data_IF_876928671106
#
_entry.id   IF_876928671106
#
_cell.length_a   1.000
_cell.length_b   1.000
_cell.length_c   1.000
_cell.angle_alpha   90.00
_cell.angle_beta   90.00
_cell.angle_gamma   90.00
#
_symmetry.space_group_name_H-M   'P 1'
#
loop_
_entity.id
_entity.type
_entity.pdbx_description
1 polymer ?
#
# COMPACT_ATOMS: atom_id res chain seq x y z
N UNK A 1 -20.31 -7.70 26.66
CA UNK A 1 -20.06 -8.01 25.15
C UNK A 1 -19.27 -8.48 24.93
N UNK A 2 -18.29 -9.39 24.44
CA UNK A 2 -16.70 -9.43 23.93
C UNK A 2 -16.15 -8.73 22.66
N UNK A 3 -15.36 -7.85 22.72
CA UNK A 3 -14.99 -6.74 21.90
C UNK A 3 -14.50 -7.36 20.98
N UNK A 4 -15.31 -6.90 19.86
CA UNK A 4 -14.50 -7.85 18.41
C UNK A 4 -13.86 -7.60 17.65
N UNK A 5 -12.33 -8.30 17.60
CA UNK A 5 -11.14 -7.17 17.29
C UNK A 5 -10.78 -8.49 15.93
N UNK A 6 -10.08 -7.42 15.08
CA UNK A 6 -9.72 -8.16 14.03
C UNK A 6 -8.09 -7.64 13.41
N UNK A 7 -7.21 -8.51 13.39
CA UNK A 7 -6.03 -8.55 12.47
C UNK A 7 -6.00 -8.39 11.42
N UNK A 8 -5.11 -7.42 10.77
CA UNK A 8 -4.90 -6.70 9.23
C UNK A 8 -3.76 -7.20 8.90
N UNK A 9 -3.11 -8.21 8.57
CA UNK A 9 -1.97 -9.10 8.53
C UNK A 9 -1.11 -8.95 6.94
N UNK A 10 -0.06 -8.41 6.93
CA UNK A 10 1.55 -8.57 5.73
C UNK A 10 1.95 -9.67 6.04
N UNK A 11 2.98 -10.19 5.21
CA UNK A 11 4.39 -10.90 5.35
C UNK A 11 5.03 -10.56 6.30
N UNK A 12 5.11 -9.00 6.59
CA UNK A 12 6.11 -8.49 7.10
C UNK A 12 5.39 -8.02 8.97
N UNK A 13 4.57 -8.55 8.97
CA UNK A 13 3.89 -8.66 10.47
C UNK A 13 4.17 -9.68 11.40
N UNK A 14 5.04 -10.62 11.12
CA UNK A 14 5.02 -11.89 11.51
C UNK A 14 6.73 -12.07 12.33
N UNK A 15 6.07 -11.63 13.80
CA UNK A 15 7.28 -11.68 14.91
C UNK A 15 7.03 -12.82 16.04
N UNK A 16 7.73 -12.85 16.72
CA UNK A 16 7.40 -13.54 18.29
C UNK A 16 6.01 -12.70 18.86
N UNK A 17 5.98 -11.35 18.85
CA UNK A 17 5.70 -10.43 19.91
C UNK A 17 4.10 -10.65 19.20
N UNK A 18 4.00 -10.53 17.85
CA UNK A 18 2.47 -10.01 17.29
C UNK A 18 1.84 -11.86 17.41
N UNK A 19 2.71 -12.80 17.65
CA UNK A 19 2.33 -14.17 17.49
C UNK A 19 1.48 -14.29 18.41
N UNK A 20 2.27 -13.73 19.75
CA UNK A 20 1.90 -14.16 21.04
C UNK A 20 0.57 -13.27 21.26
N UNK A 21 0.65 -11.94 20.75
CA UNK A 21 -0.56 -11.03 20.82
C UNK A 21 -1.70 -11.38 19.97
N UNK A 22 -1.69 -12.17 18.67
CA UNK A 22 -2.35 -12.68 18.09
C UNK A 22 -3.32 -14.06 18.93
N UNK A 23 -2.48 -15.09 19.52
CA UNK A 23 -2.79 -15.83 20.39
C UNK A 23 -3.46 -15.24 21.74
N UNK A 24 -2.85 -14.78 22.35
CA UNK A 24 -3.42 -13.70 24.02
C UNK A 24 -5.20 -13.22 23.68
N UNK A 25 -5.15 -12.89 22.42
CA UNK A 25 -6.16 -11.95 21.65
C UNK A 25 -7.23 -12.73 21.36
N UNK A 26 -8.53 -13.32 22.86
CA UNK A 26 -9.80 -14.05 22.26
C UNK A 26 -10.34 -13.63 21.82
N UNK A 27 -10.95 -14.87 20.57
CA UNK A 27 -11.88 -14.26 19.76
C UNK A 27 -11.48 -13.38 18.42
N UNK A 28 -9.96 -13.41 17.86
CA UNK A 28 -9.66 -12.06 16.59
C UNK A 28 -10.02 -12.93 15.55
N UNK A 29 -10.45 -11.94 14.67
CA UNK A 29 -10.58 -12.60 13.25
C UNK A 29 -9.29 -12.18 12.71
N UNK A 30 -8.45 -13.31 12.25
CA UNK A 30 -7.20 -12.88 11.53
C UNK A 30 -7.56 -12.92 10.13
N UNK A 31 -6.90 -11.65 9.27
CA UNK A 31 -7.71 -11.12 8.29
C UNK A 31 -5.98 -11.06 7.52
N UNK A 32 -5.61 -11.79 6.33
CA UNK A 32 -4.69 -11.66 5.66
C UNK A 32 -4.96 -10.79 4.01
N UNK A 33 -4.14 -9.49 3.82
CA UNK A 33 -3.95 -8.45 3.04
C UNK A 33 -3.14 -9.43 1.87
N UNK A 34 -2.16 -9.97 2.34
CA UNK A 34 -1.45 -10.65 0.75
C UNK A 34 -1.19 -12.31 0.59
N UNK A 35 -1.04 -12.76 -0.36
CA UNK A 35 -0.98 -14.12 -0.97
C UNK A 35 -0.23 -14.84 -0.30
N UNK A 36 0.93 -13.90 0.56
CA UNK A 36 2.07 -14.28 1.17
C UNK A 36 1.79 -14.89 2.63
N UNK A 37 0.58 -13.55 3.04
CA UNK A 37 0.28 -13.97 4.07
C UNK A 37 -0.24 -15.04 4.47
N UNK A 38 -1.32 -15.48 3.28
CA UNK A 38 -2.14 -16.44 3.60
C UNK A 38 -1.38 -17.57 3.57
N UNK A 39 -0.59 -17.72 2.50
CA UNK A 39 0.69 -18.74 2.97
C UNK A 39 1.30 -19.15 3.92
N UNK A 40 1.66 -18.32 4.75
CA UNK A 40 2.61 -18.19 5.91
C UNK A 40 1.55 -18.44 7.31
N UNK A 41 0.07 -18.19 7.26
CA UNK A 41 -0.93 -18.48 8.06
C UNK A 41 -1.19 -20.10 7.88
N UNK A 42 -1.34 -20.79 6.77
CA UNK A 42 -1.38 -21.60 6.14
C UNK A 42 -0.47 -22.83 6.61
N UNK A 43 0.43 -22.15 6.49
CA UNK A 43 1.91 -23.24 6.76
C UNK A 43 2.20 -23.78 9.08
N UNK A 44 1.54 -22.02 9.46
CA UNK A 44 1.68 -22.13 10.56
C UNK A 44 0.33 -22.90 10.87
N UNK A 45 -0.60 -23.30 10.24
CA UNK A 45 -1.77 -23.51 10.91
C UNK A 45 -2.54 -22.42 11.96
N UNK A 46 -2.44 -21.20 11.70
CA UNK A 46 -3.17 -19.63 12.26
C UNK A 46 -4.48 -19.94 11.57
N UNK A 47 -5.37 -19.67 12.28
CA UNK A 47 -6.78 -19.83 11.33
C UNK A 47 -7.07 -18.33 11.38
N UNK A 48 -7.81 -17.92 9.95
CA UNK A 48 -8.10 -16.90 9.28
C UNK A 48 -9.51 -16.91 8.35
N UNK A 49 -9.63 -15.73 8.07
CA UNK A 49 -10.93 -15.43 7.38
C UNK A 49 -10.11 -14.69 5.99
N UNK A 50 -11.36 -15.13 4.72
CA UNK A 50 -11.38 -14.51 3.31
C UNK A 50 -12.24 -14.23 3.33
N UNK A 51 -12.10 -12.90 2.48
CA UNK A 51 -13.98 -12.37 2.45
C UNK A 51 -13.92 -11.99 0.64
N UNK A 52 -13.44 -13.03 -0.17
CA UNK A 52 -13.35 -13.21 -1.37
C UNK A 52 -14.39 -13.00 -1.93
N UNK A 53 -15.94 -12.92 -1.34
CA UNK A 53 -17.13 -12.71 -1.99
C UNK A 53 -17.80 -11.04 -1.53
N UNK A 54 -17.14 -10.38 -0.68
CA UNK A 54 -17.08 -8.83 -0.64
C UNK A 54 -17.26 -7.49 -1.68
N UNK A 55 -16.68 -8.44 -2.87
CA UNK A 55 -16.41 -7.07 -4.15
C UNK A 55 -16.64 -7.74 -5.15
N UNK A 56 -17.70 -7.41 -5.83
CA UNK A 56 -18.61 -8.19 -6.85
C UNK A 56 -17.59 -7.46 -8.32
N UNK A 57 -17.49 -8.34 -9.70
CA UNK A 57 -16.88 -8.35 -10.30
C UNK A 57 -17.15 -6.29 -11.38
N UNK A 58 -18.34 -6.11 -10.78
CA UNK A 58 -19.23 -4.25 -10.89
C UNK A 58 -18.14 -3.50 -10.21
N UNK A 59 -17.83 -3.90 -8.64
CA UNK A 59 -17.08 -2.94 -7.54
C UNK A 59 -15.72 -3.16 -8.53
N UNK A 60 -15.42 -4.02 -8.80
CA UNK A 60 -13.77 -4.15 -9.61
C UNK A 60 -13.98 -2.93 -10.51
N UNK A 61 -14.63 -3.52 -11.27
CA UNK A 61 -15.21 -2.31 -12.49
C UNK A 61 -15.32 -0.51 -12.34
N UNK A 62 -15.81 -0.50 -10.90
CA UNK A 62 -16.25 0.86 -10.58
C UNK A 62 -15.13 1.49 -9.63
N UNK A 63 -14.40 0.74 -9.03
CA UNK A 63 -13.03 1.00 -8.57
C UNK A 63 -11.94 1.38 -9.70
N UNK A 64 -11.90 0.74 -10.53
CA UNK A 64 -10.85 1.44 -11.80
C UNK A 64 -11.42 2.51 -12.06
N UNK A 65 -12.89 2.28 -13.01
CA UNK A 65 -13.51 3.78 -13.44
C UNK A 65 -12.97 4.91 -12.57
N UNK A 66 -13.12 4.65 -11.24
CA UNK A 66 -12.67 5.85 -10.01
C UNK A 66 -11.51 6.28 -10.34
N UNK A 67 -10.48 4.80 -10.02
CA UNK A 67 -8.70 5.56 -10.54
C UNK A 67 -8.27 5.81 -11.56
N UNK A 68 -9.10 5.85 -12.94
CA UNK A 68 -8.56 5.74 -13.94
C UNK A 68 -8.84 7.65 -14.01
N UNK A 69 -10.03 7.55 -13.30
CA UNK A 69 -10.82 9.30 -13.51
C UNK A 69 -9.99 9.97 -12.70
N UNK A 70 -9.31 9.77 -11.22
CA UNK A 70 -8.62 10.29 -10.62
C UNK A 70 -6.87 10.49 -11.14
N UNK A 71 -6.47 9.72 -11.95
CA UNK A 71 -5.14 9.36 -12.35
C UNK A 71 -5.19 10.40 -13.69
N UNK A 72 -6.41 10.65 -14.42
CA UNK A 72 -6.63 11.39 -15.43
C UNK A 72 -7.04 13.04 -15.35
N UNK A 73 -7.66 13.09 -13.98
CA UNK A 73 -7.59 14.51 -13.43
C UNK A 73 -7.33 15.10 -12.12
N UNK A 74 -6.75 14.79 -11.45
CA UNK A 74 -6.29 15.24 -10.33
C UNK A 74 -5.72 16.49 -10.48
N UNK A 75 -5.20 16.92 -11.57
CA UNK A 75 -4.52 18.31 -11.44
C UNK A 75 -5.36 18.87 -12.16
N UNK A 76 -6.54 18.45 -12.48
CA UNK A 76 -7.60 19.44 -13.25
C UNK A 76 -8.42 20.45 -12.50
N UNK A 77 -7.70 20.95 -11.04
CA UNK A 77 -8.42 21.73 -10.21
C UNK A 77 -7.82 23.30 -10.44
N UNK A 78 -8.38 23.93 -10.16
CA UNK A 78 -7.48 25.72 -10.72
C UNK A 78 -6.42 26.20 -9.64
N UNK A 79 -6.34 25.53 -8.89
CA UNK A 79 -5.11 25.57 -8.19
C UNK A 79 -3.85 24.95 -8.29
N UNK A 80 -4.36 23.84 -8.69
CA UNK A 80 -2.87 22.78 -9.23
C UNK A 80 -2.71 23.15 -10.76
N UNK A 81 -3.93 23.07 -11.56
CA UNK A 81 -3.56 23.56 -13.32
C UNK A 81 -2.65 24.05 -13.02
N UNK A 82 -2.51 25.16 -12.86
CA UNK A 82 -1.34 26.47 -12.70
C UNK A 82 0.39 26.38 -12.72
N UNK A 83 0.26 25.21 -11.48
CA UNK A 83 1.41 24.43 -11.35
C UNK A 83 2.06 23.78 -12.03
N UNK A 84 0.94 23.07 -12.98
CA UNK A 84 1.64 22.25 -14.02
C UNK A 84 1.41 22.73 -15.15
N UNK A 85 1.14 23.59 -16.12
CA UNK A 85 0.92 23.63 -17.12
C UNK A 85 2.60 24.54 -17.18
N UNK A 86 3.12 24.22 -17.98
CA UNK A 86 4.59 24.69 -18.23
C UNK A 86 4.53 24.76 -19.86
N UNK A 87 4.79 26.33 -20.31
CA UNK A 87 4.32 26.82 -21.56
C UNK A 87 3.93 25.82 -22.24
N UNK A 88 2.63 25.89 -21.83
CA UNK A 88 1.25 25.28 -22.50
C UNK A 88 1.57 23.54 -22.48
N UNK A 89 2.62 23.09 -21.86
CA UNK A 89 2.57 21.80 -21.61
C UNK A 89 2.24 21.28 -20.16
N UNK A 90 0.92 20.57 -20.21
CA UNK A 90 0.76 19.81 -18.77
C UNK A 90 1.70 18.35 -18.51
N UNK A 91 2.53 19.00 -17.85
CA UNK A 91 3.50 18.23 -17.08
C UNK A 91 2.67 16.76 -16.15
N UNK A 92 1.28 17.41 -15.74
CA UNK A 92 1.10 16.16 -14.70
C UNK A 92 0.74 14.80 -15.74
N UNK A 93 0.43 15.05 -16.67
CA UNK A 93 -0.26 14.11 -17.65
C UNK A 93 1.10 13.05 -18.14
N UNK A 94 2.31 13.96 -17.61
CA UNK A 94 3.54 12.59 -17.82
C UNK A 94 3.98 11.63 -17.14
N UNK A 95 2.84 11.57 -15.39
CA UNK A 95 3.32 11.07 -14.68
C UNK A 95 1.53 9.79 -14.52
N UNK A 96 0.80 10.61 -15.18
CA UNK A 96 -0.38 9.77 -15.39
C UNK A 96 -0.53 8.00 -14.87
N UNK A 97 -0.14 7.50 -16.15
CA UNK A 97 0.05 6.10 -16.07
C UNK A 97 0.89 5.51 -14.92
N UNK A 98 2.12 5.96 -14.41
CA UNK A 98 2.42 5.73 -13.13
C UNK A 98 1.81 5.77 -11.87
N UNK A 99 0.91 6.89 -11.93
CA UNK A 99 0.15 7.00 -10.70
C UNK A 99 -1.01 6.34 -11.01
N UNK A 100 -2.03 5.77 -12.37
CA UNK A 100 -2.81 5.34 -11.99
C UNK A 100 -2.55 3.96 -11.97
N UNK A 101 -1.18 3.15 -12.43
CA UNK A 101 -0.77 1.84 -11.68
C UNK A 101 -0.56 1.52 -10.14
N UNK A 102 -0.35 2.89 -9.50
CA UNK A 102 0.54 2.71 -8.33
C UNK A 102 -1.61 2.96 -7.78
N UNK A 103 -2.14 3.78 -8.06
CA UNK A 103 -3.04 3.69 -7.27
C UNK A 103 -3.94 2.78 -7.96
N UNK A 104 -4.58 2.17 -8.53
CA UNK A 104 -4.76 0.40 -8.66
C UNK A 104 -4.32 -0.17 -7.44
N UNK A 105 -3.26 -0.46 -7.37
CA UNK A 105 -2.67 -1.41 -6.20
C UNK A 105 -3.08 -1.06 -4.87
N UNK A 106 -3.59 0.34 -4.62
CA UNK A 106 -4.28 0.80 -3.19
C UNK A 106 -5.58 0.57 -3.38
N UNK A 107 -5.92 1.39 -4.61
CA UNK A 107 -7.72 1.40 -4.52
C UNK A 107 -8.47 0.21 -4.26
N UNK A 108 -8.16 -0.66 -4.92
CA UNK A 108 -9.22 -2.56 -4.19
C UNK A 108 -9.06 -2.68 -2.98
N UNK A 109 -7.51 -2.23 -2.58
CA UNK A 109 -7.57 -2.73 -1.11
C UNK A 109 -8.24 -1.97 0.09
N UNK A 110 -8.31 -0.92 0.05
CA UNK A 110 -8.97 0.19 0.29
C UNK A 110 -10.60 -0.01 0.67
N UNK A 111 -11.12 -0.24 -1.00
CA UNK A 111 -12.23 -0.72 -0.23
C UNK A 111 -13.07 -2.19 -0.18
N UNK A 112 -11.72 -3.25 0.23
CA UNK A 112 -11.99 -4.75 0.82
C UNK A 112 -11.91 -4.27 2.26
N UNK A 113 -10.56 -3.52 2.31
CA UNK A 113 -10.83 -3.15 4.04
C UNK A 113 -12.34 -2.41 4.48
N UNK A 114 -12.59 -1.52 3.98
CA UNK A 114 -14.13 -0.23 4.06
C UNK A 114 -14.97 -1.89 4.27
N UNK A 115 -14.86 -2.53 3.42
CA UNK A 115 -16.03 -4.17 3.35
C UNK A 115 -15.90 -4.74 4.32
N UNK A 116 -14.98 -5.30 4.79
CA UNK A 116 -14.39 -5.93 5.99
C UNK A 116 -14.98 -5.32 7.63
N UNK A 117 -14.48 -3.93 7.47
CA UNK A 117 -14.87 -3.39 8.41
C UNK A 117 -16.55 -2.90 8.85
N UNK A 118 -16.85 -2.55 7.78
CA UNK A 118 -18.60 -2.07 7.32
C UNK A 118 -19.16 -3.89 7.91
N UNK A 119 -18.64 -4.94 7.39
CA UNK A 119 -19.28 -6.20 7.73
C UNK A 119 -18.84 -6.59 9.11
N UNK A 120 -18.11 -6.82 9.46
CA UNK A 120 -17.90 -7.53 10.96
C UNK A 120 -18.06 -6.64 12.20
N UNK A 121 -18.11 -4.79 11.90
CA UNK A 121 -18.33 -3.84 12.91
C UNK A 121 -17.12 -4.08 13.88
N UNK A 122 -15.89 -4.55 13.84
CA UNK A 122 -15.39 -4.07 14.68
C UNK A 122 -14.92 -3.26 15.65
N UNK A 123 -14.60 -3.46 17.16
CA UNK A 123 -14.55 -2.83 18.40
C UNK A 123 -12.70 -2.50 17.90
N UNK A 124 -11.96 -3.37 17.95
CA UNK A 124 -10.78 -3.00 17.69
C UNK A 124 -9.97 -3.65 16.56
N UNK A 125 -8.93 -2.49 15.83
CA UNK A 125 -8.25 -3.17 14.76
C UNK A 125 -7.08 -3.31 15.17
N UNK A 126 -5.92 -4.47 14.91
CA UNK A 126 -4.50 -4.50 14.89
C UNK A 126 -4.23 -4.29 13.40
N UNK A 127 -3.14 -3.34 13.54
CA UNK A 127 -2.23 -3.25 12.10
C UNK A 127 -0.78 -3.04 12.36
N UNK A 128 -0.50 -3.06 11.27
CA UNK A 128 1.22 -2.85 11.19
C UNK A 128 1.39 -1.28 10.94
N UNK A 129 2.40 -0.48 12.11
CA UNK A 129 2.18 1.08 11.80
C UNK A 129 3.64 1.69 10.88
N UNK A 130 4.00 0.39 9.90
CA UNK A 130 4.81 0.73 9.00
C UNK A 130 4.08 2.02 8.11
N UNK A 131 5.06 3.17 7.68
CA UNK A 131 4.98 4.45 7.55
C UNK A 131 4.19 3.83 5.82
N UNK A 132 4.38 3.13 5.17
CA UNK A 132 4.27 2.92 3.74
C UNK A 132 3.02 1.78 3.42
N UNK A 133 2.97 1.08 4.80
CA UNK A 133 2.06 -0.13 4.60
C UNK A 133 0.99 -0.29 4.53
N UNK A 134 0.41 -0.95 3.56
CA UNK A 134 -1.52 -1.46 3.03
C UNK A 134 -1.95 -1.40 4.44
N UNK A 135 -1.38 -1.90 5.58
CA UNK A 135 -2.00 -2.25 6.67
C UNK A 135 -2.38 -0.98 7.23
N UNK A 136 -2.07 0.50 7.15
CA UNK A 136 -2.49 1.70 7.73
C UNK A 136 -3.99 2.39 7.02
N UNK A 137 -4.36 1.37 5.87
CA UNK A 137 -5.77 1.55 5.63
C UNK A 137 -6.59 1.78 6.92
N UNK A 138 -7.17 1.00 7.68
CA UNK A 138 -7.84 1.64 8.41
C UNK A 138 -7.77 2.72 9.04
N UNK A 139 -6.88 3.26 9.15
CA UNK A 139 -6.80 4.77 9.61
C UNK A 139 -7.54 5.84 8.85
N UNK A 140 -8.31 5.52 7.48
CA UNK A 140 -9.28 6.17 6.79
C UNK A 140 -10.23 6.27 7.14
N UNK A 141 -10.70 5.15 7.71
CA UNK A 141 -12.31 4.95 8.44
C UNK A 141 -12.65 4.90 9.73
N UNK A 142 -11.69 5.56 10.70
CA UNK A 142 -11.91 5.28 12.23
C UNK A 142 -12.80 6.73 12.78
N UNK A 143 -12.83 7.22 12.23
CA UNK A 143 -14.22 8.44 12.31
C UNK A 143 -15.44 8.09 11.67
N UNK A 144 -15.44 7.43 10.69
CA UNK A 144 -16.88 6.74 10.20
C UNK A 144 -17.53 5.80 10.79
N UNK A 145 -16.00 4.47 11.45
CA UNK A 145 -17.08 3.42 12.43
C UNK A 145 -16.47 2.91 13.46
N UNK A 146 -16.42 4.63 14.13
CA UNK A 146 -15.64 4.58 15.82
C UNK A 146 -14.99 3.33 16.53
N UNK A 147 -14.07 2.60 15.41
CA UNK A 147 -13.19 1.62 16.03
C UNK A 147 -12.16 2.05 16.84
N UNK A 148 -11.43 1.57 17.78
CA UNK A 148 -10.09 1.42 18.22
C UNK A 148 -8.91 0.77 17.37
N UNK A 149 -7.77 1.78 17.03
CA UNK A 149 -6.76 1.43 16.65
C UNK A 149 -5.77 0.39 17.37
N UNK A 150 -4.65 -0.31 17.08
CA UNK A 150 -3.65 -0.80 18.23
C UNK A 150 -2.72 -1.31 17.18
N UNK A 151 -1.44 -1.02 17.22
CA UNK A 151 -0.34 -0.57 16.52
C UNK A 151 0.34 -2.26 16.34
N UNK A 152 0.53 -3.34 16.36
CA UNK A 152 1.62 -4.44 15.98
C UNK A 152 2.86 -3.65 15.00
N UNK A 153 3.98 -4.40 15.44
CA UNK A 153 5.35 -4.28 15.09
C UNK A 153 5.65 -4.87 13.56
N UNK A 154 6.37 -4.16 12.85
CA UNK A 154 6.16 -4.37 11.70
C UNK A 154 7.98 -5.05 11.00
N UNK A 155 8.47 -5.86 10.79
CA UNK A 155 9.87 -5.84 10.36
C UNK A 155 10.42 -5.45 9.59
N UNK A 156 10.01 -4.48 8.64
CA UNK A 156 10.31 -4.06 7.06
C UNK A 156 8.99 -3.15 6.59
N UNK A 157 9.30 -1.76 6.34
CA UNK A 157 8.77 -0.82 5.40
C UNK A 157 8.38 -1.09 4.11
N UNK A 158 7.42 -1.35 3.95
CA UNK A 158 6.58 -1.72 2.60
C UNK A 158 7.32 -0.66 1.62
N UNK A 159 7.70 -1.30 0.26
CA UNK A 159 8.06 -0.64 -0.98
C UNK A 159 6.62 -0.34 -1.81
N UNK A 160 6.25 1.05 -2.28
CA UNK A 160 4.60 1.26 -2.69
C UNK A 160 4.99 2.00 -4.07
N UNK A 161 6.37 2.07 -4.63
CA UNK A 161 6.29 2.37 -6.35
C UNK A 161 7.02 1.45 -6.62
N UNK A 162 6.52 1.14 -8.16
CA UNK A 162 7.99 0.12 -8.22
C UNK A 162 8.86 0.36 -8.98
N UNK A 163 9.05 1.54 -9.06
CA UNK A 163 10.55 2.28 -9.37
C UNK A 163 11.38 2.84 -7.73
N UNK A 164 10.87 2.67 -6.72
CA UNK A 164 11.57 2.32 -5.40
C UNK A 164 13.51 2.74 -5.76
N UNK A 165 12.89 1.66 -6.46
CA UNK A 165 14.71 1.15 -6.82
C UNK A 165 15.15 1.27 -8.16
N UNK A 166 15.99 2.41 -8.85
CA UNK A 166 16.13 2.00 -10.10
C UNK A 166 18.20 1.44 -10.61
N UNK A 167 17.68 0.74 -11.82
CA UNK A 167 18.93 -0.21 -11.97
C UNK A 167 19.71 0.95 -13.01
N UNK A 168 20.84 1.29 -13.06
CA UNK A 168 21.27 1.75 -13.83
C UNK A 168 22.70 0.87 -14.59
N UNK A 169 22.07 0.38 -15.27
CA UNK A 169 23.53 -0.58 -15.84
C UNK A 169 24.57 0.10 -16.81
N UNK A 170 25.78 0.08 -16.37
CA UNK A 170 26.98 0.28 -16.64
C UNK A 170 27.80 -0.81 -17.12
N UNK A 171 28.12 -0.22 -18.76
CA UNK A 171 28.90 -1.25 -19.55
C UNK A 171 30.56 -0.38 -19.08
N UNK A 172 30.88 -1.95 -18.35
CA UNK A 172 32.48 -1.67 -18.45
C UNK A 172 33.59 -2.61 -19.19
N UNK A 173 34.00 -1.97 -20.16
CA UNK A 173 35.14 -2.89 -20.77
C UNK A 173 34.71 -4.25 -21.53
N UNK A 174 33.15 -3.89 -21.62
CA UNK A 174 32.38 -5.24 -22.59
C UNK A 174 31.15 -5.71 -21.52
N UNK A 175 31.42 -5.41 -20.32
CA UNK A 175 30.94 -6.37 -19.27
C UNK A 175 29.44 -5.39 -18.68
N UNK A 176 28.59 -5.21 -18.84
CA UNK A 176 26.90 -5.00 -17.94
C UNK A 176 27.22 -5.23 -16.51
N UNK A 177 27.21 -4.33 -16.04
CA UNK A 177 27.22 -3.83 -14.21
C UNK A 177 26.20 -3.45 -14.35
N UNK A 178 24.81 -3.51 -13.91
CA UNK A 178 23.86 -3.75 -13.02
C UNK A 178 24.04 -2.69 -11.80
N UNK A 179 23.72 -1.63 -11.25
CA UNK A 179 24.14 -1.24 -10.20
C UNK A 179 22.18 -0.55 -9.80
N UNK A 180 21.55 -1.82 -8.38
CA UNK A 180 20.36 -0.87 -8.36
C UNK A 180 20.74 -0.37 -6.76
N UNK A 181 19.75 1.34 -7.01
CA UNK A 181 20.06 2.43 -6.39
C UNK A 181 18.88 2.84 -5.79
N UNK A 182 18.19 2.65 -4.58
CA UNK A 182 16.92 3.44 -3.91
C UNK A 182 16.89 4.89 -4.61
N UNK A 183 15.66 5.01 -4.58
CA UNK A 183 15.00 6.53 -5.02
C UNK A 183 15.69 7.57 -4.78
N UNK A 184 15.96 7.60 -3.54
CA UNK A 184 16.69 8.84 -2.60
C UNK A 184 18.23 9.15 -2.82
N UNK A 185 18.73 7.82 -3.02
CA UNK A 185 20.18 7.51 -3.60
C UNK A 185 20.39 8.04 -4.87
N UNK A 186 19.44 7.60 -5.93
CA UNK A 186 19.31 7.74 -7.39
C UNK A 186 19.09 9.58 -7.42
N UNK A 187 18.03 10.36 -7.23
CA UNK A 187 18.24 11.48 -7.06
C UNK A 187 19.66 12.92 -6.97
N UNK A 188 20.11 12.12 -5.35
CA UNK A 188 21.22 12.82 -4.47
C UNK A 188 22.31 12.62 -6.13
N UNK A 189 22.27 11.21 -6.86
CA UNK A 189 23.32 11.09 -7.86
C UNK A 189 23.21 11.97 -8.63
N UNK A 190 22.02 11.77 -9.26
CA UNK A 190 21.22 13.00 -10.37
C UNK A 190 21.98 14.16 -9.97
N UNK A 191 21.63 14.70 -9.33
CA UNK A 191 22.02 16.43 -8.79
C UNK A 191 23.32 16.63 -8.47
N UNK A 192 24.16 15.40 -8.38
CA UNK A 192 25.60 15.76 -8.54
C UNK A 192 25.64 15.70 -9.69
N UNK A 193 25.33 14.59 -10.88
CA UNK A 193 25.88 14.28 -11.72
C UNK A 193 25.90 16.33 -12.68
N UNK A 194 24.02 16.31 -12.54
CA UNK A 194 23.78 17.34 -13.03
C UNK A 194 24.85 18.88 -12.61
N UNK A 195 25.04 19.02 -11.55
CA UNK A 195 25.89 19.83 -11.21
C UNK A 195 27.48 19.98 -11.10
N UNK A 196 27.86 18.96 -11.89
CA UNK A 196 29.35 18.81 -12.36
C UNK A 196 29.52 18.76 -14.08
N UNK A 197 28.34 19.05 -14.40
CA UNK A 197 28.36 18.91 -15.59
C UNK A 197 29.07 17.78 -16.77
N UNK A 198 28.62 16.99 -16.05
CA UNK A 198 29.25 15.43 -17.10
C UNK A 198 27.59 14.97 -17.78
#
# INVERSE_FOLDING_TARGET
>A
MLKKSIFLLTENDFNSENLQLIHDTKNAIIIPLTFKTIKFLKENKIEFELFDDLISPKDYEDIDNTIYNIGRNWWNHDNLKQIFDYKGLNIALMIESELIVSLLKFGHRIWIVEKIICKIKPDVIYYSNSKNSISRIPELFVNDYKFQIKHIISNIDEKNFRNENYTIGFDFMGKNLDIVFSRNKFFKIKNTIIFYGI
#
